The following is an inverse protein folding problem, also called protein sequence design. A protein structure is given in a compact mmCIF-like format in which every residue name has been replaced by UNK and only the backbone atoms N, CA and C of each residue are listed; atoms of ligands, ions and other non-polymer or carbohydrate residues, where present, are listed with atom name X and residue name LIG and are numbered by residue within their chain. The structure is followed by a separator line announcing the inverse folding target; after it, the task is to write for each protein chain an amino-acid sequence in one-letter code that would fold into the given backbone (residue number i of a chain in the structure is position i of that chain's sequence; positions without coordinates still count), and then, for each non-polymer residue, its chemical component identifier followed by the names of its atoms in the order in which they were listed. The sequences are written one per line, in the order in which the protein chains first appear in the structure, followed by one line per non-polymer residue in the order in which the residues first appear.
data_IF_414731490992
#
_entry.id   IF_414731490992
#
_cell.length_a   1.000
_cell.length_b   1.000
_cell.length_c   1.000
_cell.angle_alpha   90.00
_cell.angle_beta   90.00
_cell.angle_gamma   90.00
#
_symmetry.space_group_name_H-M   'P 1'
#
loop_
_entity.id
_entity.type
_entity.pdbx_description
1 polymer ?
#
# COMPACT_ATOMS: atom_id res chain seq x y z
N UNK A 1 -3.49 1.62 13.36
CA UNK A 1 -3.61 1.57 12.05
C UNK A 1 -2.73 1.14 11.29
N UNK A 2 -3.20 0.45 9.93
CA UNK A 2 -2.26 -0.18 9.25
C UNK A 2 -1.46 0.83 8.46
N UNK A 3 -0.28 1.04 8.20
CA UNK A 3 0.80 2.02 7.46
C UNK A 3 1.33 1.40 6.13
N UNK A 4 1.50 1.59 5.16
CA UNK A 4 2.44 1.38 4.09
C UNK A 4 4.28 0.86 4.29
N UNK A 5 5.11 0.29 4.85
CA UNK A 5 6.44 0.30 5.06
C UNK A 5 7.05 0.95 3.81
N UNK A 6 8.32 1.41 4.03
CA UNK A 6 9.22 1.81 2.77
C UNK A 6 9.80 0.25 2.40
N UNK A 7 9.87 -0.14 1.30
CA UNK A 7 10.20 -1.16 0.19
C UNK A 7 11.45 -0.49 -0.82
N UNK A 8 12.29 -1.67 -0.94
CA UNK A 8 12.57 -1.74 -1.75
C UNK A 8 13.21 -3.02 -2.39
N UNK A 9 12.92 -3.62 -3.64
CA UNK A 9 12.93 -5.03 -3.89
C UNK A 9 13.28 -5.44 -5.55
N UNK A 10 13.96 -6.64 -5.18
CA UNK A 10 14.54 -6.78 -6.88
C UNK A 10 13.23 -7.96 -7.25
N UNK A 11 13.21 -7.62 -8.60
CA UNK A 11 12.62 -9.60 -9.26
C UNK A 11 13.07 -10.13 -9.97
N UNK A 12 12.38 -11.09 -9.42
CA UNK A 12 13.34 -12.33 -9.94
C UNK A 12 12.76 -12.97 -11.54
N UNK A 13 13.66 -12.88 -12.17
CA UNK A 13 13.33 -13.30 -13.31
C UNK A 13 12.01 -12.19 -14.52
N UNK A 14 12.85 -11.20 -14.42
CA UNK A 14 12.14 -9.68 -15.08
C UNK A 14 13.23 -8.89 -15.34
N UNK A 15 13.10 -8.00 -16.65
CA UNK A 15 14.20 -7.17 -17.52
C UNK A 15 13.85 -5.94 -16.05
N UNK A 16 13.97 -5.66 -15.08
CA UNK A 16 13.76 -4.92 -14.09
C UNK A 16 15.01 -5.05 -13.07
N UNK A 17 15.38 -4.00 -12.86
CA UNK A 17 16.53 -3.72 -11.76
C UNK A 17 16.05 -3.80 -10.32
N UNK A 18 14.89 -2.79 -10.32
CA UNK A 18 14.15 -2.59 -8.82
C UNK A 18 12.79 -1.92 -8.65
N UNK A 19 11.84 -2.44 -7.82
CA UNK A 19 10.98 -1.52 -7.68
C UNK A 19 11.39 -1.00 -6.09
N UNK A 20 10.92 0.02 -6.03
CA UNK A 20 10.97 1.04 -4.44
C UNK A 20 9.58 1.82 -4.66
N UNK A 21 8.79 1.29 -3.49
CA UNK A 21 7.79 1.95 -2.54
C UNK A 21 7.89 3.01 -2.03
N UNK A 22 7.91 4.19 -1.61
CA UNK A 22 8.37 5.39 -0.60
C UNK A 22 6.90 5.86 -0.22
N UNK A 23 6.76 5.13 0.95
CA UNK A 23 5.33 6.04 1.33
C UNK A 23 5.76 7.06 2.47
N UNK A 24 4.81 7.87 2.74
CA UNK A 24 4.88 9.42 3.77
C UNK A 24 3.36 9.15 4.38
N UNK A 25 3.48 8.93 5.74
CA UNK A 25 2.22 9.35 6.60
C UNK A 25 2.72 10.67 7.16
N UNK A 26 1.61 11.28 7.65
CA UNK A 26 1.11 11.92 8.44
C UNK A 26 -0.30 12.37 9.29
N UNK A 27 -0.10 12.27 10.53
CA UNK A 27 -1.19 12.60 11.38
C UNK A 27 -1.44 13.99 11.72
N UNK A 28 -2.28 14.47 11.14
CA UNK A 28 -3.24 15.62 10.99
C UNK A 28 -4.11 15.75 12.44
N UNK A 29 -4.54 15.08 12.56
CA UNK A 29 -5.27 14.31 13.98
C UNK A 29 -5.21 12.85 14.30
N UNK A 30 -4.53 12.96 15.92
CA UNK A 30 -4.83 11.58 16.28
C UNK A 30 -5.20 11.59 18.07
N UNK A 31 -6.04 11.37 17.73
CA UNK A 31 -7.24 10.74 18.83
C UNK A 31 -6.97 9.47 19.15
N UNK A 32 -6.15 8.19 18.63
CA UNK A 32 -5.76 6.84 18.81
C UNK A 32 -4.25 7.32 19.60
N UNK A 33 -3.70 8.23 20.20
CA UNK A 33 -3.00 8.65 21.29
C UNK A 33 -3.52 8.59 22.56
N UNK A 34 -4.31 8.04 22.93
CA UNK A 34 -4.63 8.14 24.28
C UNK A 34 -4.18 6.69 24.98
N UNK A 35 -3.49 6.92 25.98
CA UNK A 35 -2.80 5.95 26.65
C UNK A 35 -4.15 4.98 27.66
N UNK A 36 -5.64 5.45 27.91
CA UNK A 36 -6.80 4.73 28.47
C UNK A 36 -7.33 4.39 27.36
N UNK A 37 -7.73 4.21 25.99
CA UNK A 37 -8.03 4.12 25.11
C UNK A 37 -7.95 2.72 24.60
N UNK A 38 -6.33 2.03 24.98
CA UNK A 38 -6.03 0.57 24.58
C UNK A 38 -6.69 0.14 25.77
N UNK A 39 -6.22 0.44 27.40
CA UNK A 39 -6.57 0.14 28.34
C UNK A 39 -7.85 -0.37 29.11
N UNK A 40 -8.37 0.99 28.58
CA UNK A 40 -10.20 0.60 29.22
C UNK A 40 -10.93 0.76 27.85
N UNK A 41 -10.82 0.39 26.71
CA UNK A 41 -11.41 0.60 25.31
C UNK A 41 -11.95 1.67 25.23
N UNK A 42 -12.61 1.45 24.23
CA UNK A 42 -13.29 2.99 23.66
C UNK A 42 -12.91 3.32 22.13
N UNK A 43 -13.68 5.03 22.02
CA UNK A 43 -13.80 5.44 20.33
C UNK A 43 -12.47 6.32 20.34
N UNK A 44 -11.84 6.71 19.47
CA UNK A 44 -10.94 6.94 18.93
C UNK A 44 -11.24 7.64 17.22
N UNK A 45 -10.26 8.95 16.87
CA UNK A 45 -10.71 9.38 15.69
C UNK A 45 -9.52 9.66 15.36
N UNK A 46 -8.94 9.37 14.09
CA UNK A 46 -7.44 9.82 13.13
C UNK A 46 -8.28 10.52 12.21
N UNK A 47 -7.43 11.68 11.88
CA UNK A 47 -7.07 11.81 10.30
C UNK A 47 -5.65 12.33 9.88
N UNK A 48 -5.52 11.21 8.84
CA UNK A 48 -4.45 10.87 7.91
C UNK A 48 -4.00 11.77 6.68
N UNK A 49 -3.14 12.04 6.43
CA UNK A 49 -2.36 11.94 5.04
C UNK A 49 -1.45 11.00 4.78
N UNK A 50 -1.54 10.54 3.51
CA UNK A 50 -0.52 9.43 3.49
C UNK A 50 -0.32 10.06 1.84
N UNK A 51 0.57 9.76 1.41
CA UNK A 51 1.31 9.68 0.18
C UNK A 51 2.47 8.77 -0.09
N UNK A 52 2.03 7.47 -1.30
CA UNK A 52 2.31 6.75 -1.78
C UNK A 52 3.23 6.48 -2.81
N UNK A 53 4.56 6.70 -3.05
CA UNK A 53 5.21 7.11 -4.18
C UNK A 53 6.14 5.55 -4.86
N UNK A 54 5.72 4.91 -6.03
CA UNK A 54 5.88 3.64 -6.82
C UNK A 54 7.05 4.03 -7.82
N UNK A 55 8.34 3.42 -7.90
CA UNK A 55 9.40 3.30 -9.26
C UNK A 55 9.90 2.24 -9.42
N UNK A 56 10.03 2.16 -10.52
CA UNK A 56 10.68 0.83 -11.08
C UNK A 56 11.43 1.50 -12.12
N UNK A 57 12.22 0.35 -12.23
CA UNK A 57 13.96 0.68 -13.02
C UNK A 57 13.86 -0.73 -13.80
N UNK A 58 14.11 -0.31 -15.13
CA UNK A 58 14.32 -1.39 -16.36
C UNK A 58 15.92 -1.52 -16.31
N UNK A 59 16.33 -2.84 -16.55
CA UNK A 59 17.77 -3.03 -17.24
C UNK A 59 18.22 -2.47 -18.47
N UNK A 60 17.76 -2.31 -19.32
CA UNK A 60 17.95 -1.73 -20.41
C UNK A 60 18.63 -0.66 -20.27
N UNK A 61 19.69 -0.09 -21.20
CA UNK A 61 20.44 1.53 -21.00
C UNK A 61 19.14 1.70 -21.80
N UNK A 62 19.15 3.52 -21.07
CA UNK A 62 18.82 4.51 -21.36
C UNK A 62 17.34 4.54 -21.80
N UNK A 63 16.59 3.31 -21.15
CA UNK A 63 15.02 3.54 -21.30
C UNK A 63 14.44 4.07 -20.07
N UNK A 64 13.37 4.68 -20.41
CA UNK A 64 12.23 5.28 -19.41
C UNK A 64 12.19 4.66 -18.09
N UNK A 65 12.17 4.74 -16.65
CA UNK A 65 11.34 4.75 -15.67
C UNK A 65 10.23 4.39 -16.56
N UNK A 66 9.31 2.84 -15.94
CA UNK A 66 8.21 2.53 -16.46
C UNK A 66 7.28 3.82 -15.63
N UNK A 67 6.13 4.34 -15.20
CA UNK A 67 5.46 5.85 -14.98
C UNK A 67 6.00 5.04 -13.30
N UNK A 68 6.14 6.76 -13.36
CA UNK A 68 5.99 6.37 -11.52
C UNK A 68 4.68 6.24 -10.84
N UNK A 69 4.23 5.64 -9.71
CA UNK A 69 2.54 6.07 -9.63
C UNK A 69 3.34 7.11 -7.99
N UNK A 70 1.72 8.02 -7.71
CA UNK A 70 2.20 8.69 -6.97
C UNK A 70 0.47 8.70 -6.63
N UNK A 71 0.09 8.53 -5.23
CA UNK A 71 -0.97 8.15 -4.60
C UNK A 71 -0.96 9.10 -2.82
N UNK A 72 -1.55 10.66 -3.37
CA UNK A 72 -1.43 11.25 -1.86
C UNK A 72 -2.86 10.87 -1.83
N UNK A 73 -3.19 10.61 -0.44
CA UNK A 73 -4.23 10.32 0.25
C UNK A 73 -5.34 10.63 1.65
N UNK A 74 -6.18 11.10 1.80
CA UNK A 74 -6.40 11.86 2.93
C UNK A 74 -7.66 10.69 3.68
N UNK A 75 -7.26 10.24 4.81
CA UNK A 75 -8.06 9.27 5.16
C UNK A 75 -8.58 9.70 6.67
N UNK A 76 -9.85 9.91 7.18
CA UNK A 76 -10.58 10.32 8.18
C UNK A 76 -10.86 8.16 8.94
N UNK A 77 -10.54 8.03 9.76
CA UNK A 77 -11.03 6.70 10.75
C UNK A 77 -11.54 6.98 11.89
N UNK A 78 -12.57 6.38 11.92
CA UNK A 78 -13.43 6.05 13.98
C UNK A 78 -12.50 4.85 13.92
N UNK A 79 -12.25 4.49 15.12
CA UNK A 79 -11.80 3.46 15.80
C UNK A 79 -12.11 3.20 17.24
N UNK A 80 -12.59 1.59 16.99
CA UNK A 80 -13.28 1.36 18.35
C UNK A 80 -12.35 0.40 19.21
N UNK A 81 -11.88 0.24 20.33
CA UNK A 81 -11.01 -0.28 21.13
C UNK A 81 -12.48 -1.37 22.03
N UNK A 82 -12.07 -2.91 21.44
CA UNK A 82 -13.10 -3.31 22.32
C UNK A 82 -12.12 -4.32 23.37
N UNK A 83 -11.97 -4.23 24.60
CA UNK A 83 -11.40 -5.57 25.24
C UNK A 83 -11.76 -6.65 25.22
N UNK A 84 -11.17 -8.15 24.80
CA UNK A 84 -12.08 -9.28 25.15
C UNK A 84 -11.55 -10.00 26.14
N UNK A 85 -12.93 -10.77 26.63
CA UNK A 85 -13.13 -11.77 26.82
C UNK A 85 -11.31 -12.67 26.86
N UNK A 86 -10.41 -13.14 27.84
CA UNK A 86 -9.41 -13.28 27.61
C UNK A 86 -8.45 -14.43 28.52
N UNK A 87 -8.43 -15.40 28.35
CA UNK A 87 -6.93 -15.96 29.50
C UNK A 87 -6.43 -14.82 30.76
N UNK A 88 -6.06 -15.78 31.99
CA UNK A 88 -5.61 -14.90 32.71
C UNK A 88 -3.98 -14.42 32.66
N UNK A 89 -3.37 -15.00 31.54
CA UNK A 89 -2.19 -14.75 30.78
C UNK A 89 -1.97 -13.81 30.09
N UNK A 90 -2.82 -13.33 29.63
CA UNK A 90 -3.37 -13.21 28.23
C UNK A 90 -4.29 -11.46 27.74
N UNK A 91 -3.85 -10.65 27.84
CA UNK A 91 -5.20 -9.44 27.41
C UNK A 91 -5.37 -9.20 26.12
N UNK A 92 -6.43 -9.53 25.73
CA UNK A 92 -6.39 -9.59 24.05
C UNK A 92 -7.51 -8.10 24.06
N UNK A 93 -7.37 -8.11 22.64
CA UNK A 93 -8.46 -6.47 21.93
C UNK A 93 -8.60 -6.37 20.61
N UNK A 94 -9.97 -6.36 20.75
CA UNK A 94 -10.06 -6.21 19.16
C UNK A 94 -10.27 -4.44 18.37
N UNK A 95 -9.75 -4.28 17.78
CA UNK A 95 -9.81 -3.02 16.81
C UNK A 95 -10.74 -2.99 16.24
N UNK A 96 -11.84 -2.22 15.81
CA UNK A 96 -13.10 -2.54 14.93
C UNK A 96 -12.85 -0.76 14.21
N UNK A 97 -12.00 -0.21 13.19
CA UNK A 97 -11.96 0.84 12.57
C UNK A 97 -12.86 0.70 11.56
N UNK A 98 -13.65 2.13 11.18
CA UNK A 98 -14.66 2.13 9.77
C UNK A 98 -14.28 3.35 9.15
N UNK A 99 -13.52 3.85 7.83
CA UNK A 99 -12.57 4.58 7.65
C UNK A 99 -13.65 5.11 6.03
N UNK A 100 -13.32 6.37 5.51
CA UNK A 100 -13.19 6.79 4.73
C UNK A 100 -12.00 7.83 4.37
N UNK A 101 -11.73 7.49 2.70
CA UNK A 101 -10.99 8.24 1.97
C UNK A 101 -10.99 8.91 0.80
N UNK A 102 -10.19 10.15 0.98
CA UNK A 102 -10.46 10.50 -0.61
C UNK A 102 -9.15 10.32 -1.45
N UNK A 103 -9.07 9.72 -2.52
CA UNK A 103 -7.40 10.09 -3.41
C UNK A 103 -7.42 10.36 -4.45
N UNK A 104 -6.44 11.11 -4.91
CA UNK A 104 -5.47 11.44 -6.00
C UNK A 104 -4.35 10.23 -6.60
N UNK A 105 -4.65 9.52 -7.47
CA UNK A 105 -3.60 8.37 -7.94
C UNK A 105 -3.25 8.82 -9.80
N UNK A 106 -1.69 8.89 -9.50
CA UNK A 106 -1.41 8.83 -10.65
C UNK A 106 -0.42 9.46 -11.05
N UNK A 107 0.55 9.09 -12.31
CA UNK A 107 2.13 9.37 -12.68
C UNK A 107 2.63 10.47 -12.93
N UNK A 108 2.22 11.41 -12.71
CA UNK A 108 2.43 12.71 -12.65
C UNK A 108 3.30 12.93 -14.37
N UNK A 109 3.08 12.21 -15.44
CA UNK A 109 2.82 12.71 -16.84
C UNK A 109 1.70 13.26 -17.50
N UNK A 110 2.33 14.06 -18.60
CA UNK A 110 1.08 14.69 -19.38
C UNK A 110 1.29 13.99 -20.76
N UNK A 111 0.24 13.41 -21.66
CA UNK A 111 0.35 13.08 -22.65
C UNK A 111 1.25 12.52 -23.56
N UNK A 112 2.33 12.28 -24.60
CA UNK A 112 2.73 11.34 -25.42
C UNK A 112 4.44 11.33 -24.78
N UNK A 113 4.50 11.31 -23.36
CA UNK A 113 5.38 11.51 -22.58
C UNK A 113 6.69 10.15 -22.77
N UNK A 114 7.04 9.60 -24.58
CA UNK A 114 8.05 8.49 -24.80
C UNK A 114 8.84 9.31 -25.75
N UNK A 115 9.91 8.52 -25.57
CA UNK A 115 11.10 9.22 -26.66
C UNK A 115 10.37 9.69 -28.08
N UNK A 116 9.85 9.26 -28.19
CA UNK A 116 9.25 9.06 -30.19
C UNK A 116 7.99 9.46 -30.47
N UNK A 117 7.13 9.67 -29.22
CA UNK A 117 5.57 10.37 -29.39
C UNK A 117 5.51 12.02 -29.31
N UNK A 118 4.47 12.08 -30.32
CA UNK A 118 4.42 13.44 -30.22
C UNK A 118 2.97 13.77 -30.52
N UNK A 119 1.99 14.77 -29.88
CA UNK A 119 0.49 15.08 -29.97
C UNK A 119 0.44 15.15 -31.82
N UNK A 120 -0.95 14.78 -32.20
CA UNK A 120 -1.22 14.95 -33.96
C UNK A 120 -1.55 16.06 -34.19
N UNK A 121 -1.59 17.19 -35.23
CA UNK A 121 -1.97 17.77 -35.55
C UNK A 121 -3.24 18.16 -35.58
N UNK A 122 -3.91 19.23 -34.32
CA UNK A 122 -5.04 19.27 -34.25
C UNK A 122 -5.61 18.20 -33.03
N UNK A 123 -4.83 17.42 -32.30
CA UNK A 123 -5.38 17.11 -31.11
C UNK A 123 -6.22 17.33 -30.32
N UNK A 124 -6.80 17.13 -29.56
CA UNK A 124 -7.84 17.94 -29.17
C UNK A 124 -8.06 17.23 -27.53
N UNK A 125 -7.21 16.23 -27.16
CA UNK A 125 -7.28 15.21 -25.97
C UNK A 125 -5.08 14.90 -26.41
N UNK A 126 -4.76 14.95 -24.49
CA UNK A 126 -3.50 14.59 -24.40
C UNK A 126 -3.60 12.96 -24.79
N UNK A 127 -4.36 12.19 -25.42
CA UNK A 127 -4.01 10.80 -25.64
C UNK A 127 -4.45 10.70 -27.18
N UNK A 128 -4.29 11.88 -28.40
CA UNK A 128 -4.09 11.83 -29.48
C UNK A 128 -2.72 12.03 -30.12
N UNK A 129 -1.87 11.06 -30.14
CA UNK A 129 -0.45 10.57 -30.66
C UNK A 129 -0.26 10.33 -31.29
N UNK A 130 0.84 10.96 -32.25
CA UNK A 130 1.53 10.58 -33.30
C UNK A 130 3.04 9.37 -33.33
N UNK A 131 3.13 8.81 -34.38
CA UNK A 131 4.48 8.14 -34.52
C UNK A 131 5.24 8.25 -35.21
N UNK A 132 6.49 8.10 -35.52
CA UNK A 132 7.24 7.97 -36.83
C UNK A 132 6.72 6.73 -37.74
N UNK A 133 7.01 6.90 -39.04
CA UNK A 133 6.54 6.08 -39.84
C UNK A 133 7.54 4.80 -39.75
N UNK A 134 6.86 3.41 -39.40
CA UNK A 134 7.97 2.33 -38.97
C UNK A 134 8.01 1.97 -37.84
N UNK A 135 7.76 3.00 -36.76
CA UNK A 135 6.92 2.36 -35.19
C UNK A 135 5.96 1.50 -35.47
N UNK A 136 5.59 0.36 -35.24
CA UNK A 136 4.42 -0.17 -35.05
C UNK A 136 3.19 0.53 -35.11
N UNK A 137 2.26 0.77 -34.64
CA UNK A 137 1.05 1.23 -34.38
C UNK A 137 0.45 0.52 -33.09
N UNK A 138 1.05 1.17 -32.08
CA UNK A 138 1.13 0.45 -31.03
C UNK A 138 -0.45 0.86 -30.56
N UNK A 139 -1.39 -0.17 -30.33
CA UNK A 139 -2.54 -0.58 -29.88
C UNK A 139 -2.06 -1.42 -28.67
N UNK A 140 -0.55 -0.65 -27.99
CA UNK A 140 0.03 -1.47 -26.77
C UNK A 140 0.20 -0.13 -26.43
N UNK A 141 -0.38 0.83 -25.90
CA UNK A 141 -0.87 1.84 -24.77
C UNK A 141 0.35 1.64 -23.45
N UNK A 142 0.98 0.61 -22.89
CA UNK A 142 2.40 0.45 -22.24
C UNK A 142 3.37 1.18 -22.77
N UNK A 143 3.34 1.81 -24.05
CA UNK A 143 4.58 2.23 -24.72
C UNK A 143 5.00 3.71 -25.03
N UNK A 144 3.44 3.92 -25.65
CA UNK A 144 3.34 5.13 -26.06
C UNK A 144 2.41 6.23 -25.27
N UNK A 145 1.49 6.37 -24.39
CA UNK A 145 1.40 7.54 -23.76
C UNK A 145 0.50 7.11 -22.47
N UNK A 146 1.67 7.01 -21.13
CA UNK A 146 1.36 6.83 -20.30
C UNK A 146 0.63 8.46 -19.74
N UNK A 147 -0.30 9.05 -19.24
CA UNK A 147 -0.47 9.93 -18.38
C UNK A 147 -2.10 9.64 -17.95
N UNK A 148 -1.85 8.89 -16.71
CA UNK A 148 -3.29 8.48 -16.02
C UNK A 148 -3.48 9.42 -14.27
N UNK A 149 -4.48 9.77 -14.30
CA UNK A 149 -4.99 10.26 -13.10
C UNK A 149 -6.02 9.80 -12.88
N UNK A 150 -6.37 9.01 -11.35
CA UNK A 150 -8.07 9.11 -11.36
C UNK A 150 -7.93 9.68 -9.45
N UNK A 151 -9.18 9.75 -9.41
CA UNK A 151 -9.58 10.35 -8.40
C UNK A 151 -11.04 9.20 -7.46
N UNK A 152 -10.24 8.94 -6.17
CA UNK A 152 -10.88 7.71 -5.32
C UNK A 152 -11.47 8.29 -4.47
N UNK A 153 -12.79 7.91 -4.43
CA UNK A 153 -13.59 8.04 -2.87
C UNK A 153 -13.70 6.62 -2.84
N UNK A 154 -13.77 6.16 -1.58
CA UNK A 154 -13.41 5.03 -0.61
C UNK A 154 -14.26 4.76 1.05
N UNK A 155 -14.36 3.37 1.16
CA UNK A 155 -14.50 3.09 2.69
C UNK A 155 -13.89 2.06 2.84
N UNK A 156 -13.42 2.26 4.38
CA UNK A 156 -12.75 0.86 4.63
C UNK A 156 -13.37 0.44 5.76
N UNK A 157 -13.24 -1.07 5.81
CA UNK A 157 -13.47 -1.71 7.55
C UNK A 157 -12.07 -2.41 7.63
N UNK A 158 -11.68 -2.23 9.21
CA UNK A 158 -10.36 -3.21 9.44
C UNK A 158 -11.02 -3.49 10.79
N UNK A 159 -10.67 -4.84 10.92
CA UNK A 159 -10.39 -5.78 12.20
C UNK A 159 -8.88 -5.67 12.54
N UNK A 160 -8.67 -5.91 13.43
CA UNK A 160 -7.67 -6.18 14.55
C UNK A 160 -7.28 -6.21 15.62
N UNK A 161 -7.51 -8.25 15.73
CA UNK A 161 -7.00 -8.62 16.76
C UNK A 161 -5.45 -8.58 17.13
N UNK A 162 -5.18 -8.43 18.25
CA UNK A 162 -4.24 -8.08 19.41
C UNK A 162 -4.15 -9.15 20.49
N UNK A 163 -3.06 -9.43 20.93
CA UNK A 163 -3.05 -10.23 22.44
C UNK A 163 -1.50 -9.91 22.92
N UNK A 164 -1.61 -9.50 23.85
CA UNK A 164 -0.10 -9.03 25.32
C UNK A 164 -0.23 -10.39 26.06
N UNK A 165 1.13 -10.84 26.84
CA UNK A 165 1.14 -11.30 27.59
C UNK A 165 0.88 -10.13 28.92
N UNK A 166 0.03 -10.64 30.04
CA UNK A 166 -0.31 -9.40 31.16
C UNK A 166 1.31 -9.97 31.52
N UNK A 167 2.32 -10.58 32.27
CA UNK A 167 3.35 -10.67 32.64
C UNK A 167 4.67 -10.32 31.85
N UNK A 168 4.54 -9.63 31.08
CA UNK A 168 5.63 -9.14 29.96
C UNK A 168 6.39 -10.35 29.49
N UNK A 169 5.63 -11.17 28.85
CA UNK A 169 5.49 -12.37 27.99
C UNK A 169 6.51 -11.93 26.88
N UNK A 170 7.46 -12.91 26.44
CA UNK A 170 8.28 -12.14 25.66
C UNK A 170 7.82 -12.38 24.08
N UNK A 171 6.14 -12.76 24.03
CA UNK A 171 5.52 -12.77 22.62
C UNK A 171 4.45 -11.93 22.59
N UNK A 172 4.07 -11.35 21.74
CA UNK A 172 2.70 -10.63 21.11
C UNK A 172 2.12 -11.58 19.72
N UNK A 173 0.73 -11.11 19.50
CA UNK A 173 -0.22 -11.58 18.01
C UNK A 173 -0.41 -11.03 17.84
N UNK A 174 -1.18 -10.51 16.58
CA UNK A 174 -1.62 -9.79 16.43
C UNK A 174 -1.93 -10.53 14.57
N UNK A 175 -3.37 -10.19 14.21
CA UNK A 175 -4.58 -10.78 13.29
C UNK A 175 -5.40 -9.71 13.00
N UNK A 176 -4.87 -9.07 11.37
CA UNK A 176 -5.56 -8.16 11.03
C UNK A 176 -6.49 -8.41 9.76
N UNK A 177 -7.23 -8.24 9.40
CA UNK A 177 -8.35 -8.01 8.37
C UNK A 177 -9.13 -6.98 8.01
N UNK A 178 -8.58 -6.38 6.39
CA UNK A 178 -9.19 -5.71 5.95
C UNK A 178 -10.02 -5.68 4.41
N UNK A 179 -11.33 -4.88 4.65
CA UNK A 179 -12.01 -4.58 3.95
C UNK A 179 -12.16 -3.56 2.87
N UNK A 180 -12.21 -3.19 1.95
CA UNK A 180 -12.37 -1.76 1.38
C UNK A 180 -13.56 -1.44 -0.24
N UNK A 181 -13.65 -0.72 -0.14
CA UNK A 181 -14.62 -0.58 -1.08
C UNK A 181 -14.07 1.11 -2.33
N UNK A 182 -13.78 1.22 -3.30
CA UNK A 182 -13.30 2.27 -3.59
C UNK A 182 -13.95 2.33 -5.09
N UNK A 183 -14.56 3.99 -5.09
CA UNK A 183 -15.56 4.46 -6.08
C UNK A 183 -14.20 5.26 -6.84
N UNK A 184 -14.21 5.33 -8.35
CA UNK A 184 -13.73 6.32 -9.30
C UNK A 184 -14.44 7.24 -9.70
N UNK A 185 -14.34 8.92 -9.60
CA UNK A 185 -14.76 9.94 -9.17
C UNK A 185 -15.05 10.25 -10.90
N UNK A 186 -16.14 10.62 -11.37
CA UNK A 186 -16.37 10.84 -12.69
C UNK A 186 -15.58 12.13 -13.10
N UNK A 187 -15.15 12.47 -14.19
CA UNK A 187 -14.74 13.85 -15.12
C UNK A 187 -15.30 15.10 -14.66
N UNK A 188 -16.79 14.89 -14.19
CA UNK A 188 -17.51 15.99 -13.53
C UNK A 188 -17.12 17.15 -13.14
N UNK A 189 -16.37 16.21 -11.55
CA UNK A 189 -16.59 16.47 -10.62
C UNK A 189 -14.76 17.14 -10.51
N UNK A 190 -13.72 16.46 -11.16
CA UNK A 190 -12.49 16.79 -11.12
C UNK A 190 -11.55 16.07 -11.99
N UNK A 191 -10.37 16.67 -12.44
CA UNK A 191 -9.63 16.01 -13.44
C UNK A 191 -9.82 14.76 -13.19
N UNK A 192 -9.51 13.20 -14.15
CA UNK A 192 -10.01 11.82 -14.32
C UNK A 192 -9.63 11.27 -14.59
N UNK A 193 -9.71 10.23 -15.24
CA UNK A 193 -9.83 8.94 -14.96
C UNK A 193 -10.25 9.46 -16.63
N UNK A 194 -9.50 9.15 -18.12
CA UNK A 194 -10.38 9.86 -19.06
C UNK A 194 -11.68 8.43 -19.52
N UNK A 195 -12.40 8.99 -20.13
CA UNK A 195 -13.89 8.05 -20.04
C UNK A 195 -13.09 6.94 -20.38
N UNK A 196 -12.32 6.65 -21.77
CA UNK A 196 -11.96 5.51 -22.13
C UNK A 196 -11.07 3.99 -21.31
N UNK A 197 -10.12 4.34 -20.55
CA UNK A 197 -9.42 4.36 -19.29
C UNK A 197 -10.54 3.68 -18.30
N UNK A 198 -11.24 4.67 -17.89
CA UNK A 198 -12.07 4.31 -16.57
C UNK A 198 -13.12 2.99 -17.22
N UNK A 199 -13.65 2.60 -18.57
CA UNK A 199 -14.11 1.67 -19.09
C UNK A 199 -13.22 0.34 -19.08
N UNK A 200 -12.33 0.52 -19.34
CA UNK A 200 -11.23 -0.58 -18.77
C UNK A 200 -10.48 -1.03 -17.48
N UNK A 201 -10.37 -0.03 -16.97
CA UNK A 201 -10.05 -0.42 -15.60
C UNK A 201 -11.51 -0.38 -14.50
N UNK A 202 -12.40 -0.41 -14.67
CA UNK A 202 -13.75 -0.69 -13.90
C UNK A 202 -13.77 0.95 -12.74
N UNK A 203 -15.15 1.15 -12.89
CA UNK A 203 -15.66 2.43 -11.82
C UNK A 203 -15.37 2.14 -10.42
N UNK A 204 -15.41 0.81 -9.94
CA UNK A 204 -15.29 0.56 -8.33
C UNK A 204 -14.22 -0.87 -8.38
N UNK A 205 -13.96 -0.92 -7.50
CA UNK A 205 -12.97 -2.14 -6.75
C UNK A 205 -13.30 -2.52 -5.12
N UNK A 206 -13.39 -3.72 -5.07
CA UNK A 206 -13.31 -3.70 -3.38
C UNK A 206 -11.84 -4.88 -3.28
N UNK A 207 -11.36 -3.74 -2.10
CA UNK A 207 -9.51 -4.30 -1.64
C UNK A 207 -10.31 -5.18 -0.57
N UNK A 208 -9.25 -5.87 -0.46
CA UNK A 208 -8.67 -6.95 1.00
C UNK A 208 -7.60 -7.12 1.57
N UNK A 209 -7.63 -7.06 2.71
CA UNK A 209 -6.28 -7.53 3.16
C UNK A 209 -6.70 -8.49 4.42
N UNK A 210 -5.78 -9.51 4.58
CA UNK A 210 -5.25 -10.28 5.84
C UNK A 210 -3.76 -10.53 6.03
N UNK A 211 -3.32 -10.37 6.88
CA UNK A 211 -2.11 -10.11 7.86
C UNK A 211 -2.13 -10.81 9.18
N UNK A 212 -1.38 -11.64 9.19
CA UNK A 212 -0.75 -12.45 10.88
C UNK A 212 0.70 -11.47 11.93
N UNK A 213 0.82 -11.45 12.25
CA UNK A 213 2.20 -10.64 12.82
C UNK A 213 2.33 -11.59 14.10
N UNK A 214 3.41 -11.97 14.46
CA UNK A 214 4.58 -13.04 15.71
C UNK A 214 5.85 -11.85 15.68
N UNK A 215 5.50 -11.29 16.89
CA UNK A 215 6.36 -10.38 17.61
C UNK A 215 7.10 -10.60 18.72
N UNK A 216 8.36 -11.54 18.85
CA UNK A 216 8.68 -12.08 19.88
C UNK A 216 9.84 -11.01 20.75
N UNK A 217 10.42 -10.99 21.73
CA UNK A 217 10.86 -9.81 22.58
C UNK A 217 12.45 -10.64 22.39
N UNK A 218 13.55 -9.59 22.33
CA UNK A 218 14.96 -9.63 21.50
C UNK A 218 15.43 -10.26 23.18
N UNK A 219 16.68 -10.34 22.27
CA UNK A 219 18.22 -10.18 23.98
C UNK A 219 18.25 -8.63 23.62
N UNK A 220 18.22 -8.17 24.36
CA UNK A 220 18.60 -7.09 25.04
C UNK A 220 20.24 -6.95 25.02
N UNK A 221 21.01 -6.31 23.92
CA UNK A 221 22.85 -6.97 24.13
C UNK A 221 23.22 -5.38 24.44
N UNK A 222 24.21 -4.48 25.04
CA UNK A 222 24.72 -3.43 25.63
C UNK A 222 25.99 -3.60 24.75
N UNK A 223 25.72 -2.28 23.16
CA UNK A 223 26.86 -2.34 22.41
C UNK A 223 27.78 -1.77 22.78
N UNK A 224 28.87 -1.12 22.86
CA UNK A 224 30.37 -0.45 23.68
C UNK A 224 29.90 0.70 22.34
N UNK A 225 29.79 2.23 22.91
CA UNK A 225 29.24 3.28 22.16
C UNK A 225 28.20 3.52 21.21
N UNK A 226 27.41 2.27 21.22
CA UNK A 226 26.13 2.23 20.38
C UNK A 226 24.94 2.24 20.91
N UNK A 227 24.87 2.37 22.47
CA UNK A 227 23.89 2.39 23.51
C UNK A 227 22.89 0.82 23.42
N UNK A 228 22.12 0.11 24.11
CA UNK A 228 22.00 -1.34 24.31
C UNK A 228 20.66 -1.23 22.58
N UNK A 229 20.97 -2.34 22.32
CA UNK A 229 20.23 -3.27 21.29
C UNK A 229 19.06 -4.12 21.85
N UNK A 230 17.86 -2.93 21.79
CA UNK A 230 17.03 -4.36 22.20
C UNK A 230 16.46 -4.46 20.33
N UNK A 231 16.33 -6.41 19.97
CA UNK A 231 16.30 -6.72 18.64
C UNK A 231 14.81 -7.27 18.88
N UNK A 232 13.88 -6.80 19.40
CA UNK A 232 12.73 -7.33 19.02
C UNK A 232 12.62 -8.01 17.78
N UNK A 233 12.21 -9.00 17.30
CA UNK A 233 11.78 -9.35 16.03
C UNK A 233 10.47 -9.69 15.56
N UNK A 234 10.17 -9.47 14.49
CA UNK A 234 8.36 -9.39 14.37
C UNK A 234 8.47 -10.21 13.11
N UNK A 235 7.92 -11.75 13.02
CA UNK A 235 7.54 -12.23 11.59
C UNK A 235 5.88 -11.89 11.18
N UNK A 236 5.84 -11.08 10.26
CA UNK A 236 4.66 -11.02 9.36
C UNK A 236 4.35 -11.89 7.99
N UNK A 237 3.29 -12.29 8.15
CA UNK A 237 2.31 -12.35 6.70
C UNK A 237 1.43 -11.43 6.40
N UNK A 238 1.26 -11.36 5.08
CA UNK A 238 0.57 -10.64 4.60
C UNK A 238 -0.39 -10.98 3.09
N UNK A 239 -1.34 -11.52 3.33
CA UNK A 239 -2.03 -11.24 1.49
C UNK A 239 -2.86 -9.97 1.97
N UNK A 240 -2.94 -9.49 0.20
CA UNK A 240 -3.98 -8.74 0.05
C UNK A 240 -3.92 -8.44 -1.82
N UNK A 241 -5.35 -7.69 -2.16
CA UNK A 241 -5.47 -7.65 -3.25
C UNK A 241 -6.61 -6.67 -3.73
N UNK A 242 -6.85 -6.47 -5.11
CA UNK A 242 -7.98 -5.96 -5.16
C UNK A 242 -8.57 -6.69 -6.44
N UNK A 243 -10.30 -6.64 -6.74
CA UNK A 243 -10.91 -7.36 -7.68
C UNK A 243 -12.08 -5.91 -7.87
N UNK A 244 -11.41 -5.51 -9.40
CA UNK A 244 -12.08 -4.38 -10.17
C UNK A 244 -13.52 -5.02 -10.37
N UNK A 245 -14.32 -3.90 -10.32
CA UNK A 245 -15.82 -4.71 -10.65
C UNK A 245 -15.95 -3.27 -12.21
N UNK A 246 -16.68 -3.73 -13.49
CA UNK A 246 -16.60 -3.08 -14.42
C UNK A 246 -18.29 -3.08 -14.65
N UNK A 247 -18.62 -2.68 -13.68
CA UNK A 247 -20.39 -2.18 -13.83
C UNK A 247 -20.79 -1.67 -14.92
N UNK A 248 -20.90 -2.22 -15.77
CA UNK A 248 -21.89 -1.76 -17.47
C UNK A 248 -21.24 -1.73 -18.49
N UNK A 249 -20.32 -2.67 -18.50
CA UNK A 249 -20.06 -2.83 -20.04
C UNK A 249 -19.23 -4.64 -20.92
N UNK A 250 -19.62 -5.24 -20.27
CA UNK A 250 -19.89 -6.57 -20.56
C UNK A 250 -18.38 -7.51 -20.30
N UNK A 251 -17.41 -6.80 -19.54
CA UNK A 251 -16.15 -7.19 -19.03
C UNK A 251 -16.30 -8.48 -17.80
N UNK A 252 -15.29 -9.57 -17.84
CA UNK A 252 -15.61 -10.11 -16.55
C UNK A 252 -14.52 -9.00 -15.43
N UNK A 253 -15.11 -9.28 -14.07
CA UNK A 253 -14.15 -8.90 -12.78
C UNK A 253 -12.58 -9.11 -13.42
N UNK A 254 -11.47 -8.49 -12.98
CA UNK A 254 -10.68 -9.01 -13.00
C UNK A 254 -9.27 -8.32 -11.40
N UNK A 255 -8.71 -9.10 -11.05
CA UNK A 255 -7.80 -8.79 -9.87
C UNK A 255 -6.70 -9.36 -10.13
N UNK A 256 -6.20 -8.73 -9.11
CA UNK A 256 -4.90 -8.73 -8.30
C UNK A 256 -4.47 -9.04 -7.02
N UNK A 257 -3.76 -9.73 -6.77
CA UNK A 257 -3.14 -10.58 -5.37
C UNK A 257 -1.45 -10.35 -4.73
N UNK A 258 -1.58 -10.06 -3.68
CA UNK A 258 -0.05 -10.11 -3.17
C UNK A 258 0.33 -10.14 -2.20
N UNK A 259 1.23 -11.00 -1.91
CA UNK A 259 1.80 -12.18 -0.77
C UNK A 259 2.73 -11.64 -0.32
N UNK A 260 3.06 -11.72 0.93
CA UNK A 260 4.56 -11.23 1.62
C UNK A 260 4.37 -12.09 2.89
N UNK A 261 5.98 -11.96 2.66
CA UNK A 261 6.52 -12.59 4.38
C UNK A 261 7.41 -11.55 4.44
N UNK A 262 7.58 -11.02 5.65
CA UNK A 262 8.48 -10.18 6.33
C UNK A 262 9.35 -10.43 7.61
N UNK A 263 10.48 -10.51 7.58
CA UNK A 263 10.68 -10.33 9.08
C UNK A 263 11.33 -9.31 9.29
N UNK A 264 11.30 -8.53 10.44
CA UNK A 264 11.65 -7.10 10.43
C UNK A 264 11.99 -6.89 12.44
N UNK A 265 13.42 -6.25 12.14
CA UNK A 265 14.29 -6.65 13.75
C UNK A 265 13.59 -4.59 13.81
N UNK A 266 13.28 -4.51 15.08
CA UNK A 266 13.37 -3.70 15.98
C UNK A 266 14.35 -2.67 16.40
N UNK A 267 14.32 -1.13 16.69
CA UNK A 267 15.64 -0.86 16.75
C UNK A 267 15.11 0.13 18.28
N UNK A 268 15.80 0.46 19.21
CA UNK A 268 15.77 1.13 20.51
C UNK A 268 15.36 2.62 20.31
N UNK A 269 16.44 3.43 19.17
CA UNK A 269 16.29 4.55 18.64
C UNK A 269 15.12 4.95 17.63
N UNK A 270 14.45 3.81 17.61
CA UNK A 270 12.94 4.19 16.38
C UNK A 270 13.65 3.83 15.52
N UNK A 271 12.84 2.98 14.63
CA UNK A 271 12.87 2.38 13.34
C UNK A 271 13.20 0.55 13.70
N UNK A 272 12.33 0.00 12.29
CA UNK A 272 12.20 -0.88 12.36
C UNK A 272 12.63 -1.44 10.72
N UNK A 273 13.24 -2.86 10.27
CA UNK A 273 13.84 -2.90 9.01
C UNK A 273 13.95 -4.30 8.84
N UNK A 274 13.71 -5.12 7.76
CA UNK A 274 14.32 -6.26 7.51
C UNK A 274 13.66 -6.72 5.84
N UNK A 275 14.65 -8.21 5.87
CA UNK A 275 14.20 -9.03 4.65
C UNK A 275 13.03 -9.38 4.20
N UNK A 276 12.02 -8.96 3.19
CA UNK A 276 10.81 -9.09 2.49
C UNK A 276 10.90 -10.31 1.25
N UNK A 277 10.10 -11.16 1.40
CA UNK A 277 9.90 -12.12 -0.22
C UNK A 277 8.41 -11.76 -0.10
N UNK A 278 8.06 -11.22 -1.61
CA UNK A 278 6.82 -10.82 -2.20
C UNK A 278 6.32 -11.74 -2.90
N UNK A 279 5.70 -11.98 -3.52
CA UNK A 279 4.59 -12.70 -4.91
C UNK A 279 3.42 -11.47 -5.11
N UNK A 280 3.56 -11.31 -6.23
CA UNK A 280 2.84 -10.47 -6.99
C UNK A 280 1.99 -11.35 -8.21
N UNK A 281 0.56 -11.40 -7.79
CA UNK A 281 -0.33 -12.42 -9.22
C UNK A 281 -1.45 -11.31 -9.78
N UNK A 282 -1.52 -11.09 -11.09
CA UNK A 282 -2.69 -10.53 -12.09
C UNK A 282 -2.00 -9.31 -12.45
N UNK A 283 -2.78 -8.36 -12.42
CA UNK A 283 -2.29 -7.27 -13.05
C UNK A 283 -1.21 -6.05 -12.46
N UNK A 284 -0.08 -5.90 -13.50
CA UNK A 284 0.87 -4.77 -12.71
C UNK A 284 0.16 -3.35 -13.27
N UNK A 285 -0.04 -2.73 -11.21
CA UNK A 285 -0.47 -1.86 -10.91
C UNK A 285 0.27 -0.72 -11.26
N UNK A 286 1.29 -0.89 -12.18
CA UNK A 286 1.88 0.48 -12.75
C UNK A 286 1.49 0.50 -14.35
N UNK A 287 0.63 -0.38 -14.62
CA UNK A 287 0.26 -1.13 -15.92
C UNK A 287 -0.95 0.03 -16.46
N UNK A 288 -0.96 1.31 -17.06
CA UNK A 288 -1.71 2.26 -17.22
C UNK A 288 -2.94 1.33 -18.62
N UNK A 289 -2.54 0.12 -19.19
CA UNK A 289 -3.82 -0.80 -19.52
C UNK A 289 -4.48 -1.88 -18.94
N UNK A 290 -4.19 -1.91 -17.64
CA UNK A 290 -4.63 -2.97 -16.54
C UNK A 290 -4.77 -4.32 -17.50
N UNK A 291 -3.76 -4.78 -18.86
CA UNK A 291 -3.89 -5.74 -19.33
C UNK A 291 -2.51 -6.59 -19.31
N UNK A 292 -1.68 -5.98 -18.44
CA UNK A 292 -0.07 -6.92 -18.44
C UNK A 292 -0.38 -7.42 -17.68
N UNK A 293 -0.18 -8.52 -16.97
CA UNK A 293 0.10 -9.56 -16.16
C UNK A 293 1.22 -9.84 -15.92
N UNK A 294 1.93 -9.59 -14.53
CA UNK A 294 3.19 -9.13 -13.74
C UNK A 294 2.75 -10.57 -12.80
N UNK A 295 2.91 -11.46 -12.95
CA UNK A 295 3.13 -12.40 -12.29
C UNK A 295 4.91 -12.65 -11.90
N UNK A 296 5.39 -11.78 -10.78
CA UNK A 296 6.64 -11.97 -10.19
C UNK A 296 6.76 -12.24 -8.90
N UNK A 297 8.11 -12.80 -8.57
CA UNK A 297 8.52 -12.47 -6.93
C UNK A 297 10.06 -11.73 -6.91
N UNK A 298 9.76 -10.82 -5.92
CA UNK A 298 10.16 -9.93 -5.41
C UNK A 298 11.19 -9.99 -4.25
N UNK A 299 12.45 -9.72 -3.95
CA UNK A 299 12.89 -10.37 -2.89
C UNK A 299 13.75 -8.87 -2.29
N UNK A 300 13.86 -8.17 -1.54
CA UNK A 300 13.78 -7.26 -1.02
C UNK A 300 13.81 -6.55 0.65
N UNK A 301 14.39 -5.32 0.53
CA UNK A 301 14.21 -4.89 2.50
C UNK A 301 12.98 -3.74 2.37
N UNK A 302 12.34 -4.23 3.53
CA UNK A 302 11.68 -3.65 4.12
C UNK A 302 11.70 -2.36 4.96
N UNK A 303 11.50 -1.17 5.70
CA UNK A 303 11.37 0.28 6.18
C UNK A 303 10.68 0.76 7.00
N UNK A 304 10.13 0.51 8.38
CA UNK A 304 9.40 1.26 9.14
C UNK A 304 10.14 2.19 10.10
N UNK A 305 9.96 3.57 9.48
CA UNK A 305 10.07 5.05 9.98
C UNK A 305 9.22 5.09 10.96
N UNK A 306 8.16 4.70 11.57
CA UNK A 306 7.87 4.66 12.91
C UNK A 306 7.45 3.54 13.42
N UNK A 307 8.12 3.04 14.91
CA UNK A 307 7.67 1.91 15.63
C UNK A 307 6.19 1.90 15.05
N UNK A 308 5.28 0.54 14.47
CA UNK A 308 4.00 0.32 14.81
C UNK A 308 3.08 1.26 16.35
N UNK A 309 2.53 1.81 16.14
CA UNK A 309 2.29 2.21 17.51
C UNK A 309 2.10 1.14 18.34
N UNK A 310 3.41 1.07 19.54
CA UNK A 310 3.28 0.10 19.98
C UNK A 310 1.95 0.58 21.49
N UNK A 311 0.64 -0.04 20.99
CA UNK A 311 0.08 -0.74 22.15
C UNK A 311 0.46 -0.97 23.15
N UNK A 312 1.58 -0.60 24.08
CA UNK A 312 1.55 -1.04 24.96
C UNK A 312 0.63 -1.67 26.23
N UNK A 313 0.48 -3.01 26.04
CA UNK A 313 -0.36 -3.76 27.15
C UNK A 313 -0.87 -3.44 28.20
N UNK A 314 -2.09 -3.70 29.09
CA UNK A 314 -2.40 -2.99 30.07
C UNK A 314 -1.22 -3.44 31.06
N UNK A 315 -0.87 -2.06 31.36
CA UNK A 315 0.54 -1.77 32.47
C UNK A 315 1.93 -1.91 31.46
N UNK A 316 2.99 -0.75 31.23
CA UNK A 316 3.01 -0.15 32.30
C UNK A 316 2.37 1.70 32.42
#
# INVERSE_FOLDING_TARGET
MDLEPITVAIPLARDQLFEAQLPLHLFLYDGLDHPRLMNDGGLGLALTFSFVATLRMETSQSTPIRPPSYLPRLRLQLVDVLPLASPPSRADRLLVSFGFFAAHHSNGQKGCALRDGALLPGATSDFDCGWPPGVPRSDALNLDSGSFTDHLLGTELLLRWLSFPVNGGASRLGATSRLGFDWNVPCTFSGCIEPAMRRRYGETAIRWLAAGELQVAGRHRAVPFRARVASDARLRLTASGAVHLGLGQGRSPYGDATFDLAYVTHFERGGSGGPFVRYHHGHDPLNVRFEERWDVWLVGYLVELTAPPMLDGPGD
#
